data_IF_309926792180
#
_entry.id   IF_309926792180
#
_cell.length_a   1.000
_cell.length_b   1.000
_cell.length_c   1.000
_cell.angle_alpha   90.00
_cell.angle_beta   90.00
_cell.angle_gamma   90.00
#
_symmetry.space_group_name_H-M   'P 1'
#
loop_
_entity.id
_entity.type
_entity.pdbx_description
1 polymer ?
#
# COMPACT_ATOMS: atom_id res chain seq x y z
N UNK A 1 12.29 15.62 1.64
CA UNK A 1 11.06 15.54 1.06
C UNK A 1 10.99 16.14 -0.67
N UNK A 2 11.88 16.73 -0.63
CA UNK A 2 12.24 18.00 -2.01
C UNK A 2 12.18 17.00 -2.88
N UNK A 3 13.40 16.13 -3.16
CA UNK A 3 13.45 15.30 -4.18
C UNK A 3 11.91 14.53 -4.57
N UNK A 4 11.43 14.08 -3.18
CA UNK A 4 10.39 13.21 -3.61
C UNK A 4 9.20 13.74 -4.41
N UNK A 5 9.08 15.24 -4.07
CA UNK A 5 7.99 16.29 -5.24
C UNK A 5 8.55 16.51 -6.32
N UNK A 6 10.15 16.39 -6.81
CA UNK A 6 10.19 16.71 -8.15
C UNK A 6 10.07 15.52 -9.12
N UNK A 7 10.72 14.19 -8.29
CA UNK A 7 10.41 12.57 -8.95
C UNK A 7 8.73 12.92 -9.64
N UNK A 8 8.05 12.83 -8.67
CA UNK A 8 6.63 12.39 -8.80
C UNK A 8 5.59 13.73 -9.07
N UNK A 9 6.68 14.94 -9.45
CA UNK A 9 5.99 16.33 -9.81
C UNK A 9 4.74 16.31 -9.00
N UNK A 10 4.47 16.24 -7.72
CA UNK A 10 3.89 16.56 -6.37
C UNK A 10 3.50 18.21 -6.23
N UNK A 11 2.37 18.40 -6.09
CA UNK A 11 1.73 20.07 -6.31
C UNK A 11 1.20 19.91 -4.67
N UNK A 12 0.87 20.97 -3.72
CA UNK A 12 0.67 21.21 -2.51
C UNK A 12 -1.14 20.74 -2.67
N UNK A 13 -1.68 19.95 -2.26
CA UNK A 13 -2.92 19.76 -1.57
C UNK A 13 -3.57 21.10 -0.70
N UNK A 14 -4.26 21.80 -1.63
CA UNK A 14 -4.60 23.36 -0.99
C UNK A 14 -5.57 22.77 0.31
N UNK A 15 -6.05 21.97 0.59
CA UNK A 15 -7.20 21.72 2.19
C UNK A 15 -6.06 21.25 3.53
N UNK A 16 -4.79 20.72 2.80
CA UNK A 16 -4.20 19.75 4.15
C UNK A 16 -2.62 20.20 3.83
N UNK A 17 -2.12 20.81 4.98
CA UNK A 17 -0.46 21.37 5.60
C UNK A 17 0.14 19.75 5.46
N UNK A 18 1.29 20.17 4.74
CA UNK A 18 2.09 19.24 4.45
C UNK A 18 1.73 17.75 3.48
N UNK A 19 0.42 17.75 2.83
CA UNK A 19 0.40 16.98 1.90
C UNK A 19 0.37 17.79 0.41
N UNK A 20 0.72 16.15 0.00
CA UNK A 20 1.25 16.75 -2.16
C UNK A 20 1.07 15.92 -2.70
N UNK A 21 0.53 16.00 -3.89
CA UNK A 21 -0.18 14.86 -4.64
C UNK A 21 -0.25 15.40 -6.23
N UNK A 22 0.13 14.29 -6.72
CA UNK A 22 0.86 14.32 -8.52
C UNK A 22 -1.35 13.97 -9.06
N UNK A 23 -0.97 14.29 -10.46
CA UNK A 23 -2.13 14.01 -11.11
C UNK A 23 -2.18 12.63 -11.64
N UNK A 24 -1.54 11.92 -11.25
CA UNK A 24 -1.21 9.96 -11.17
C UNK A 24 -1.80 9.32 -10.13
N UNK A 25 -2.66 10.24 -9.19
CA UNK A 25 -2.81 9.72 -7.55
C UNK A 25 -1.65 9.31 -6.53
N UNK A 26 -0.43 9.66 -6.76
CA UNK A 26 0.33 9.78 -5.40
C UNK A 26 0.71 10.50 -4.71
N UNK A 27 0.14 10.70 -3.21
CA UNK A 27 0.39 11.47 -2.52
C UNK A 27 1.40 11.18 -1.46
N UNK A 28 2.16 12.18 -1.39
CA UNK A 28 3.05 12.48 -0.25
C UNK A 28 2.74 13.29 1.06
N UNK A 29 2.86 12.31 2.17
CA UNK A 29 2.47 13.34 3.61
C UNK A 29 3.89 12.80 4.08
N UNK A 30 4.14 14.43 3.84
CA UNK A 30 5.57 14.82 5.25
C UNK A 30 5.04 15.35 6.65
N UNK A 31 5.35 14.41 7.24
CA UNK A 31 5.01 13.90 8.52
C UNK A 31 5.94 14.63 10.03
N UNK A 32 6.88 15.08 9.62
CA UNK A 32 8.10 15.38 10.62
C UNK A 32 8.86 13.95 11.21
N UNK A 33 9.48 14.91 12.21
CA UNK A 33 10.34 13.48 12.68
C UNK A 33 10.00 13.16 13.85
N UNK A 34 9.54 11.87 14.55
CA UNK A 34 9.56 11.03 15.38
C UNK A 34 8.24 10.78 15.35
N UNK A 35 7.71 9.51 16.03
CA UNK A 35 6.50 8.81 16.34
C UNK A 35 5.18 9.55 16.73
N UNK A 36 5.26 10.60 17.24
CA UNK A 36 4.12 11.41 17.92
C UNK A 36 3.84 12.25 16.21
N UNK A 37 4.70 13.07 16.10
CA UNK A 37 4.36 13.75 14.53
C UNK A 37 3.82 12.98 13.77
N UNK A 38 4.34 11.52 13.56
CA UNK A 38 4.26 10.72 12.28
C UNK A 38 2.30 10.31 12.52
N UNK A 39 1.88 10.20 13.61
CA UNK A 39 0.96 9.66 14.66
C UNK A 39 -0.38 10.93 14.06
N UNK A 40 0.21 12.04 14.53
CA UNK A 40 -0.71 13.41 14.67
C UNK A 40 -0.80 13.58 13.00
N UNK A 41 0.07 13.84 12.01
CA UNK A 41 -0.29 13.88 10.78
C UNK A 41 -0.69 12.86 10.02
N UNK A 42 -0.83 11.58 10.13
CA UNK A 42 -1.52 10.39 9.61
C UNK A 42 -2.81 10.52 9.76
N UNK A 43 -3.01 11.14 11.46
CA UNK A 43 -4.78 10.93 11.52
C UNK A 43 -5.06 11.77 11.04
N UNK A 44 -4.40 12.90 10.90
CA UNK A 44 -5.05 14.12 10.43
C UNK A 44 -5.49 13.96 8.90
N UNK A 45 -4.10 13.20 8.27
CA UNK A 45 -4.53 13.12 7.02
C UNK A 45 -5.57 12.03 6.60
N UNK A 46 -5.53 10.95 7.28
CA UNK A 46 -6.59 10.23 6.89
C UNK A 46 -8.01 10.17 7.37
N UNK A 47 -8.71 11.23 8.42
CA UNK A 47 -9.79 11.67 8.87
C UNK A 47 -10.24 12.82 7.63
N UNK A 48 -9.03 13.60 6.70
CA UNK A 48 -9.79 13.68 5.76
C UNK A 48 -9.94 13.08 4.31
N UNK A 49 -9.64 12.09 4.26
CA UNK A 49 -9.48 11.27 3.23
C UNK A 49 -10.57 10.10 3.17
N UNK A 50 -10.36 9.10 4.38
CA UNK A 50 -11.18 7.96 4.26
C UNK A 50 -12.46 8.47 5.04
N UNK A 51 -13.05 9.75 5.45
CA UNK A 51 -14.08 10.15 6.08
C UNK A 51 -15.30 9.60 5.53
N UNK A 52 -15.22 9.07 4.28
CA UNK A 52 -16.29 9.39 3.62
C UNK A 52 -15.92 7.41 2.88
N UNK A 53 -17.02 7.09 3.87
CA UNK A 53 -17.63 5.60 3.72
C UNK A 53 -17.76 4.54 2.64
N UNK A 54 -18.05 5.83 1.50
CA UNK A 54 -17.97 5.36 -0.16
C UNK A 54 -17.14 4.63 -0.67
N UNK A 55 -15.60 5.37 -0.34
CA UNK A 55 -14.35 4.98 -1.64
C UNK A 55 -14.09 3.33 -0.57
N UNK A 56 -14.40 2.32 -1.36
CA UNK A 56 -13.82 1.34 -1.63
C UNK A 56 -12.59 0.88 -1.60
N UNK A 57 -12.02 1.91 -1.82
CA UNK A 57 -10.01 2.11 -2.28
C UNK A 57 -8.80 1.38 -1.23
N UNK A 58 -8.58 0.77 -1.24
CA UNK A 58 -7.32 0.40 -0.71
C UNK A 58 -5.77 0.44 -1.05
N UNK A 59 -5.70 1.77 -0.36
CA UNK A 59 -4.10 2.65 -1.00
C UNK A 59 -3.27 1.62 -0.78
N UNK A 60 -2.03 1.67 -1.83
CA UNK A 60 -0.36 1.10 -1.08
C UNK A 60 0.07 2.02 -0.11
N UNK A 61 0.91 1.88 0.58
CA UNK A 61 1.63 2.69 1.67
C UNK A 61 3.09 2.09 1.85
N UNK A 62 3.77 3.47 1.62
CA UNK A 62 5.47 3.08 1.39
C UNK A 62 5.82 4.58 2.58
N UNK A 63 6.44 3.76 3.59
CA UNK A 63 7.41 4.89 4.68
C UNK A 63 8.91 4.93 3.85
N UNK A 64 8.85 5.87 3.34
CA UNK A 64 10.25 6.45 2.75
C UNK A 64 10.53 7.63 3.28
N UNK A 65 12.05 7.53 3.89
CA UNK A 65 12.70 7.98 5.08
C UNK A 65 14.38 7.76 4.72
N UNK A 66 14.99 8.10 5.61
CA UNK A 66 16.36 7.84 6.19
C UNK A 66 16.61 7.02 7.57
N UNK A 67 17.57 6.93 7.58
CA UNK A 67 17.84 5.62 9.22
C UNK A 67 19.42 5.26 9.04
N UNK A 68 19.65 5.25 10.16
CA UNK A 68 21.42 5.13 10.32
C UNK A 68 21.38 3.56 10.20
N UNK A 69 22.43 2.90 9.95
CA UNK A 69 22.98 1.57 9.75
C UNK A 69 24.59 1.25 9.92
N UNK A 70 24.22 0.07 10.55
CA UNK A 70 25.86 -0.22 11.39
C UNK A 70 26.57 -0.83 10.24
N UNK A 71 26.32 -1.09 9.36
CA UNK A 71 27.24 -1.98 8.39
C UNK A 71 26.96 -1.44 7.17
N UNK A 72 25.98 -1.17 6.59
CA UNK A 72 25.81 -0.05 4.80
C UNK A 72 26.22 1.24 4.98
N UNK A 73 26.26 1.49 3.84
CA UNK A 73 27.44 2.63 3.67
C UNK A 73 25.80 3.61 3.00
N UNK A 74 26.12 4.79 3.23
CA UNK A 74 25.71 5.88 3.10
C UNK A 74 25.24 5.76 1.62
N UNK A 75 23.88 5.79 1.27
CA UNK A 75 23.02 6.05 0.14
C UNK A 75 22.57 4.85 -0.46
N UNK A 76 23.12 3.52 0.54
CA UNK A 76 22.24 2.23 0.47
C UNK A 76 20.95 2.25 0.57
N UNK A 77 19.91 1.67 -0.16
CA UNK A 77 18.99 1.29 0.07
C UNK A 77 18.14 0.59 1.23
N UNK A 78 17.08 0.09 2.15
CA UNK A 78 16.92 -1.11 2.79
C UNK A 78 16.00 -1.42 3.05
N UNK A 79 15.74 -2.40 2.26
CA UNK A 79 14.07 -2.87 2.45
C UNK A 79 13.43 -3.78 3.57
N UNK A 80 12.49 -2.97 4.52
CA UNK A 80 12.19 -3.69 5.72
C UNK A 80 11.29 -5.33 5.56
N UNK A 81 11.94 -5.81 5.97
CA UNK A 81 11.20 -7.65 6.42
C UNK A 81 11.19 -7.68 7.83
N UNK A 82 11.66 -7.06 8.46
CA UNK A 82 11.16 -6.36 9.84
C UNK A 82 10.92 -5.22 10.28
N UNK A 83 9.95 -4.77 11.04
CA UNK A 83 9.87 -3.48 11.99
C UNK A 83 9.80 -3.72 12.97
N UNK A 84 10.57 -2.87 14.32
CA UNK A 84 10.66 -3.40 15.18
C UNK A 84 10.46 -2.20 16.24
N UNK A 85 9.87 -2.11 17.41
CA UNK A 85 10.39 -0.67 18.06
C UNK A 85 10.86 -1.02 19.60
N UNK A 86 12.05 -0.16 19.62
CA UNK A 86 12.62 -0.23 21.01
C UNK A 86 12.29 -0.44 22.49
N UNK A 87 10.88 0.67 21.89
CA UNK A 87 10.34 0.71 23.69
C UNK A 87 9.30 -0.42 23.76
N UNK A 88 8.40 -0.74 22.73
CA UNK A 88 7.35 -1.22 23.11
C UNK A 88 7.99 -3.23 22.91
N UNK A 89 9.13 -3.06 22.31
CA UNK A 89 9.56 -4.49 22.05
C UNK A 89 9.02 -5.34 21.02
N UNK A 90 7.30 -4.71 20.58
CA UNK A 90 6.98 -5.19 19.33
C UNK A 90 7.08 -5.30 18.00
N UNK A 91 7.15 -6.60 17.26
CA UNK A 91 7.85 -6.61 15.56
C UNK A 91 6.92 -7.03 15.21
N UNK A 92 6.76 -6.17 13.47
CA UNK A 92 5.58 -6.83 12.91
C UNK A 92 6.84 -7.32 11.44
N UNK A 93 5.96 -8.07 10.41
CA UNK A 93 6.93 -8.85 9.33
C UNK A 93 5.91 -8.25 8.03
N UNK A 94 6.79 -7.15 7.28
CA UNK A 94 5.86 -6.73 5.59
C UNK A 94 5.93 -7.73 5.08
N UNK A 95 5.20 -8.41 3.93
CA UNK A 95 5.04 -8.90 2.98
C UNK A 95 5.84 -8.47 1.75
N UNK A 96 7.73 -9.45 1.94
CA UNK A 96 8.24 -8.87 1.03
C UNK A 96 7.92 -8.98 -0.53
N UNK A 97 7.13 -7.53 -0.96
CA UNK A 97 6.70 -7.18 -2.17
C UNK A 97 7.62 -6.21 -2.99
N UNK A 98 8.30 -5.60 -2.36
CA UNK A 98 9.50 -4.87 -3.09
C UNK A 98 10.57 -5.37 -2.98
N UNK A 99 11.78 -5.76 -3.69
CA UNK A 99 12.67 -6.16 -4.49
C UNK A 99 13.77 -4.80 -3.94
N UNK A 100 15.13 -5.74 -3.75
CA UNK A 100 16.11 -4.43 -3.68
C UNK A 100 17.38 -5.52 -2.81
N UNK A 101 18.20 -4.44 -3.13
CA UNK A 101 19.89 -5.11 -2.75
C UNK A 101 19.97 -5.93 -1.23
N UNK A 102 19.33 -5.19 -0.28
CA UNK A 102 19.31 -5.18 1.50
C UNK A 102 18.05 -5.08 1.96
N UNK A 103 17.92 -6.46 2.42
CA UNK A 103 16.79 -6.82 3.40
C UNK A 103 17.06 -6.79 4.46
N UNK A 104 16.39 -5.75 5.74
CA UNK A 104 16.73 -6.39 7.20
C UNK A 104 15.49 -5.51 8.30
N UNK A 105 15.99 -5.72 9.28
CA UNK A 105 15.02 -5.07 10.32
C UNK A 105 15.67 -3.46 10.15
N UNK A 106 14.32 -2.80 10.38
CA UNK A 106 13.84 -1.28 10.65
C UNK A 106 13.65 -1.19 12.61
N UNK A 107 14.30 -0.90 13.23
CA UNK A 107 14.17 -0.52 14.47
C UNK A 107 13.98 0.85 14.71
N UNK A 108 12.83 1.01 15.32
CA UNK A 108 12.17 2.54 15.29
C UNK A 108 12.93 2.81 17.37
N UNK A 109 13.00 4.10 17.28
CA UNK A 109 13.88 4.28 18.41
C UNK A 109 13.34 5.70 19.05
N UNK A 110 13.02 6.28 19.82
CA UNK A 110 12.66 7.74 20.34
C UNK A 110 13.91 8.68 19.95
N UNK A 111 15.16 8.40 19.90
CA UNK A 111 16.15 9.27 19.75
C UNK A 111 17.15 8.82 18.83
N UNK A 112 17.97 9.54 18.59
CA UNK A 112 18.71 9.21 17.29
C UNK A 112 19.97 8.13 17.72
N UNK A 113 20.46 6.85 16.94
CA UNK A 113 21.06 5.92 17.69
C UNK A 113 22.66 6.16 17.03
N UNK A 114 23.23 6.74 18.22
CA UNK A 114 25.27 6.86 17.63
C UNK A 114 25.85 5.69 17.66
N UNK A 115 25.45 4.00 18.42
CA UNK A 115 26.12 3.32 18.31
C UNK A 115 26.14 2.04 17.98
N UNK A 116 24.96 1.95 17.20
CA UNK A 116 24.26 1.24 15.90
C UNK A 116 24.47 -0.04 16.72
N UNK A 117 24.04 -0.96 18.20
CA UNK A 117 24.85 -1.99 18.75
C UNK A 117 23.99 -3.08 18.06
N UNK A 118 22.96 -3.27 17.05
CA UNK A 118 22.64 -4.55 16.53
C UNK A 118 22.85 -4.15 14.52
N UNK A 119 22.67 -4.82 13.80
CA UNK A 119 22.51 -4.63 12.44
C UNK A 119 21.22 -4.49 12.43
N UNK A 120 20.79 -3.18 12.17
CA UNK A 120 19.40 -2.56 11.96
C UNK A 120 19.63 -1.65 11.68
N UNK A 121 18.69 -1.54 11.06
CA UNK A 121 18.22 0.16 10.29
C UNK A 121 17.48 0.82 11.72
N UNK A 122 17.99 1.97 12.08
CA UNK A 122 18.03 2.73 13.14
C UNK A 122 17.04 3.79 12.08
N UNK A 123 15.97 3.91 13.11
CA UNK A 123 14.85 4.80 12.78
C UNK A 123 14.03 5.77 13.65
N UNK A 124 13.18 6.61 13.36
CA UNK A 124 12.10 7.24 14.46
C UNK A 124 10.98 7.25 14.06
N UNK A 125 9.96 6.61 12.82
CA UNK A 125 8.83 6.75 12.67
C UNK A 125 7.98 5.39 12.06
N UNK A 126 9.22 4.59 11.57
CA UNK A 126 8.19 3.30 10.58
C UNK A 126 7.76 2.40 11.84
N UNK A 127 7.64 2.02 13.23
CA UNK A 127 6.32 1.32 13.65
C UNK A 127 5.48 1.94 13.88
N UNK A 128 5.23 3.24 13.92
CA UNK A 128 4.11 4.24 14.06
C UNK A 128 3.28 4.35 13.00
N UNK A 129 3.99 4.28 11.58
CA UNK A 129 3.96 4.17 10.48
C UNK A 129 2.52 2.84 10.06
N UNK A 130 3.68 2.00 10.38
CA UNK A 130 3.21 0.57 10.48
C UNK A 130 1.38 0.22 11.06
N UNK A 131 1.75 0.74 12.26
CA UNK A 131 0.33 0.34 13.24
C UNK A 131 -0.50 1.41 12.91
N UNK A 132 -0.06 2.55 12.12
CA UNK A 132 -1.54 3.51 11.41
C UNK A 132 -2.01 3.40 10.02
N UNK A 133 -1.02 2.61 9.12
CA UNK A 133 -1.25 2.18 7.55
C UNK A 133 -2.11 0.82 7.66
N UNK A 134 -1.91 0.06 8.94
CA UNK A 134 -2.82 -1.31 9.07
C UNK A 134 -4.22 -1.10 9.41
N UNK A 135 -4.87 0.38 9.63
CA UNK A 135 -5.82 0.74 9.72
C UNK A 135 -6.98 1.22 8.12
N UNK A 136 -5.82 1.28 7.05
CA UNK A 136 -6.64 2.05 5.54
C UNK A 136 -5.72 1.56 5.04
N UNK A 137 -5.06 0.57 4.88
CA UNK A 137 -4.53 -0.74 3.87
C UNK A 137 -4.48 -1.97 4.25
N UNK A 138 -4.04 -2.67 2.90
CA UNK A 138 -4.18 -4.26 3.11
C UNK A 138 -2.62 -4.31 3.28
N UNK A 139 -2.02 -5.47 4.26
CA UNK A 139 -0.75 -5.92 4.46
C UNK A 139 0.35 -5.66 3.60
N UNK A 140 -0.46 -6.16 2.35
CA UNK A 140 0.81 -6.80 1.27
C UNK A 140 1.27 -5.43 0.77
N UNK A 141 0.27 -4.61 0.75
CA UNK A 141 0.52 -3.34 -0.04
C UNK A 141 1.01 -1.95 1.28
N UNK A 142 1.67 -2.34 2.33
CA UNK A 142 1.79 -1.56 3.61
C UNK A 142 3.59 -1.88 3.51
N UNK A 143 4.40 -1.02 2.82
CA UNK A 143 6.14 -1.34 2.71
C UNK A 143 6.73 -0.23 3.80
N UNK A 144 7.81 -0.76 3.98
CA UNK A 144 8.72 0.40 4.22
C UNK A 144 10.31 0.55 3.66
N UNK A 145 10.87 1.39 3.16
CA UNK A 145 12.07 1.86 2.42
C UNK A 145 13.33 2.55 3.06
N UNK A 146 14.36 2.32 3.80
CA UNK A 146 15.43 3.26 4.17
C UNK A 146 16.20 3.15 3.73
N UNK A 147 16.25 4.77 3.24
CA UNK A 147 18.24 5.17 2.62
C UNK A 147 18.86 5.00 3.82
N UNK A 148 20.20 4.88 3.67
CA UNK A 148 21.17 5.00 5.39
C UNK A 148 21.58 6.58 5.35
N UNK A 149 21.37 7.37 5.89
CA UNK A 149 22.28 8.61 6.31
C UNK A 149 23.43 8.54 6.95
N UNK A 150 23.82 7.56 7.93
CA UNK A 150 24.63 7.68 8.98
C UNK A 150 25.40 5.52 9.01
N UNK A 151 26.35 6.18 9.46
CA UNK A 151 26.83 4.92 10.26
C UNK A 151 28.14 5.10 11.25
N UNK A 152 29.11 4.17 11.37
CA UNK A 152 30.09 4.26 12.38
C UNK A 152 30.88 5.23 11.57
N UNK A 153 31.09 4.92 10.04
CA UNK A 153 32.22 5.71 9.99
C UNK A 153 31.48 7.47 9.38
N UNK A 154 30.30 7.58 9.38
CA UNK A 154 29.72 8.90 8.49
C UNK A 154 28.76 8.88 9.70
N UNK A 155 28.99 9.90 10.48
CA UNK A 155 27.68 10.23 11.93
C UNK A 155 26.82 10.89 11.61
N UNK A 156 26.05 10.75 12.44
CA UNK A 156 24.46 11.99 12.18
C UNK A 156 25.06 13.23 12.51
N UNK A 157 26.33 13.93 12.46
CA UNK A 157 26.86 15.05 12.74
C UNK A 157 26.60 15.60 10.95
N UNK A 158 27.11 14.65 10.21
CA UNK A 158 27.48 14.55 8.82
C UNK A 158 26.25 14.91 7.81
N UNK A 159 24.80 14.85 8.47
CA UNK A 159 23.75 14.65 7.97
C UNK A 159 23.27 16.10 7.80
N UNK A 160 23.42 16.82 6.69
CA UNK A 160 22.73 17.88 5.81
C UNK A 160 21.64 17.77 5.09
N UNK A 161 20.60 19.05 4.69
CA UNK A 161 19.72 18.55 3.35
C UNK A 161 20.26 18.32 2.31
N UNK A 162 21.66 18.92 1.85
CA UNK A 162 22.04 18.37 0.72
C UNK A 162 22.43 17.14 0.65
N UNK A 163 22.75 16.55 1.42
CA UNK A 163 23.40 15.04 1.44
C UNK A 163 22.16 14.39 1.83
N UNK A 164 21.13 14.54 2.19
CA UNK A 164 20.23 13.71 2.38
C UNK A 164 19.32 14.15 0.62
N UNK A 165 19.73 15.01 -0.04
CA UNK A 165 19.12 15.37 -1.51
C UNK A 165 19.61 14.31 -2.36
N UNK A 166 21.15 14.12 -2.11
CA UNK A 166 21.78 13.31 -2.92
C UNK A 166 21.46 12.30 -2.78
N UNK A 167 21.35 11.18 -1.59
CA UNK A 167 20.84 9.91 -1.24
C UNK A 167 19.70 9.53 -2.16
N UNK A 168 19.03 10.97 -1.81
CA UNK A 168 17.35 10.62 -2.95
C UNK A 168 17.80 10.72 -3.66
N UNK A 169 18.39 11.61 -4.88
CA UNK A 169 18.46 11.38 -6.08
C UNK A 169 19.15 10.27 -6.95
N UNK A 170 20.14 10.18 -6.23
CA UNK A 170 20.83 8.84 -6.28
C UNK A 170 20.15 7.96 -6.58
N UNK A 171 18.97 7.67 -5.38
CA UNK A 171 18.19 6.19 -5.67
C UNK A 171 17.02 6.33 -6.19
N UNK A 172 16.64 7.52 -7.23
CA UNK A 172 15.81 8.18 -7.75
C UNK A 172 14.58 6.83 -8.77
N UNK A 173 15.42 5.66 -9.71
CA UNK A 173 15.14 4.99 -10.53
C UNK A 173 14.51 3.87 -9.16
N UNK A 174 14.90 3.60 -8.60
CA UNK A 174 15.09 2.24 -7.17
C UNK A 174 13.47 3.10 -6.95
N UNK A 175 13.25 4.13 -6.18
CA UNK A 175 12.03 4.88 -5.40
C UNK A 175 10.92 4.50 -6.64
N UNK A 176 11.33 5.19 -7.93
CA UNK A 176 10.14 5.06 -8.94
C UNK A 176 9.92 3.67 -9.19
N UNK A 177 10.87 2.71 -9.19
CA UNK A 177 10.54 1.14 -9.05
C UNK A 177 9.30 0.63 -8.52
N UNK A 178 9.33 0.84 -7.07
CA UNK A 178 9.36 0.82 -6.04
C UNK A 178 7.64 1.31 -5.93
N UNK A 179 7.30 2.65 -6.07
CA UNK A 179 6.10 3.01 -6.49
C UNK A 179 5.43 2.88 -7.26
N UNK A 180 5.62 2.32 -8.52
CA UNK A 180 4.77 1.98 -9.65
C UNK A 180 4.36 0.77 -9.49
N UNK A 181 5.17 0.00 -8.77
CA UNK A 181 4.94 -1.84 -8.21
C UNK A 181 3.72 -1.51 -7.59
N UNK A 182 4.08 -0.66 -6.62
CA UNK A 182 2.95 -0.58 -5.43
C UNK A 182 1.75 -0.11 -5.81
N UNK A 183 1.92 0.64 -7.30
CA UNK A 183 0.51 1.08 -7.82
C UNK A 183 -0.06 0.16 -8.74
N UNK A 184 0.43 -0.30 -9.33
CA UNK A 184 0.39 -1.44 -10.01
C UNK A 184 -0.74 -2.39 -8.98
N UNK A 185 0.04 -3.03 -8.09
CA UNK A 185 -0.49 -4.17 -6.89
C UNK A 185 -1.61 -3.47 -6.32
N UNK A 186 -1.86 -2.27 -5.94
CA UNK A 186 -2.76 -1.49 -5.12
C UNK A 186 -4.69 -1.46 -6.26
N UNK A 187 -3.70 -1.08 -7.77
CA UNK A 187 -4.56 -1.42 -8.73
C UNK A 187 -5.72 -2.71 -9.43
N UNK A 188 -4.39 -3.77 -9.56
CA UNK A 188 -4.97 -5.16 -9.48
C UNK A 188 -5.70 -5.58 -8.19
N UNK A 189 -5.41 -4.96 -7.05
CA UNK A 189 -6.62 -5.83 -5.90
C UNK A 189 -7.48 -4.60 -5.91
N UNK A 190 -8.10 -3.69 -6.65
CA UNK A 190 -9.28 -2.25 -6.59
C UNK A 190 -10.00 -3.34 -7.70
N UNK A 191 -9.55 -3.75 -8.69
CA UNK A 191 -10.20 -4.50 -9.39
C UNK A 191 -10.77 -5.61 -9.00
N UNK A 192 -10.07 -6.63 -8.29
CA UNK A 192 -10.61 -7.65 -7.23
C UNK A 192 -11.50 -7.52 -6.12
N UNK A 193 -11.30 -6.35 -5.39
CA UNK A 193 -12.67 -5.64 -4.19
C UNK A 193 -14.35 -5.07 -5.09
N UNK A 194 -13.82 -4.39 -6.10
CA UNK A 194 -14.61 -3.71 -6.91
C UNK A 194 -15.55 -4.20 -7.50
N UNK A 195 -17.18 -3.79 -7.37
CA UNK A 195 -18.03 -4.28 -8.03
C UNK A 195 -17.87 -4.26 -9.44
N UNK A 196 -18.18 -5.71 -9.67
CA UNK A 196 -18.26 -5.95 -11.15
C UNK A 196 -19.27 -5.39 -11.86
N UNK A 197 -19.10 -4.49 -12.89
CA UNK A 197 -20.13 -3.92 -14.48
C UNK A 197 -21.37 -4.90 -13.60
N UNK A 198 -21.64 -6.33 -14.21
CA UNK A 198 -22.55 -6.68 -14.56
C UNK A 198 -23.22 -6.96 -13.31
N UNK A 199 -22.73 -6.90 -12.26
CA UNK A 199 -22.95 -6.67 -10.78
C UNK A 199 -23.93 -5.42 -10.15
N UNK A 200 -23.08 -4.18 -10.71
CA UNK A 200 -24.32 -3.29 -10.85
C UNK A 200 -25.12 -3.38 -11.68
N UNK A 201 -25.22 -3.55 -12.51
CA UNK A 201 -26.32 -3.81 -13.32
C UNK A 201 -27.55 -4.63 -13.16
N UNK A 202 -26.80 -5.82 -12.38
CA UNK A 202 -28.15 -6.81 -11.72
C UNK A 202 -28.83 -6.06 -10.83
N UNK A 203 -27.85 -5.49 -10.09
CA UNK A 203 -28.35 -4.89 -8.79
C UNK A 203 -29.91 -3.30 -8.97
N UNK A 204 -29.36 -2.74 -10.21
CA UNK A 204 -30.51 -1.52 -10.69
C UNK A 204 -31.24 -2.50 -11.41
N UNK A 205 -31.62 -3.35 -11.90
CA UNK A 205 -32.57 -4.46 -12.71
C UNK A 205 -33.65 -4.77 -11.51
N UNK A 206 -32.89 -5.59 -10.32
CA UNK A 206 -33.78 -6.29 -9.79
C UNK A 206 -33.25 -6.08 -8.38
N UNK A 207 -34.74 -5.93 -7.27
CA UNK A 207 -34.26 -6.05 -5.68
C UNK A 207 -33.57 -7.30 -5.33
N UNK A 208 -32.45 -7.20 -4.53
CA UNK A 208 -31.54 -7.96 -3.81
C UNK A 208 -31.66 -7.68 -2.78
N UNK A 209 -32.21 -8.90 -1.62
CA UNK A 209 -31.77 -8.66 -0.61
C UNK A 209 -30.55 -8.84 0.08
N UNK A 210 -29.76 -8.12 1.24
CA UNK A 210 -28.40 -8.08 1.89
C UNK A 210 -27.62 -10.04 1.34
N UNK A 211 -28.42 -10.79 1.85
CA UNK A 211 -27.91 -11.99 1.23
C UNK A 211 -27.60 -12.29 -0.52
N UNK A 212 -28.47 -12.00 -1.06
CA UNK A 212 -28.79 -11.92 -2.51
C UNK A 212 -27.49 -11.38 -2.77
N UNK A 213 -27.34 -10.08 -2.41
CA UNK A 213 -26.72 -8.92 -2.96
C UNK A 213 -25.04 -9.46 -3.12
N UNK A 214 -24.43 -9.93 -1.34
CA UNK A 214 -23.35 -10.64 -1.72
C UNK A 214 -23.28 -12.18 -2.41
N UNK A 215 -24.01 -12.60 -2.50
CA UNK A 215 -24.29 -14.08 -3.64
C UNK A 215 -23.92 -13.58 -4.68
N UNK A 216 -24.57 -12.79 -5.26
CA UNK A 216 -24.50 -12.48 -6.83
C UNK A 216 -23.22 -11.68 -6.60
N UNK A 217 -23.05 -10.83 -6.33
CA UNK A 217 -21.78 -9.78 -6.32
C UNK A 217 -20.22 -11.42 -6.17
N UNK A 218 -20.07 -11.91 -5.36
CA UNK A 218 -19.44 -12.68 -5.42
C UNK A 218 -19.12 -13.72 -6.45
N UNK A 219 -20.00 -13.77 -6.94
CA UNK A 219 -20.46 -15.03 -8.30
C UNK A 219 -19.59 -14.38 -9.37
N UNK A 220 -20.27 -12.82 -9.47
CA UNK A 220 -19.81 -11.95 -10.37
C UNK A 220 -18.28 -11.83 -10.29
N UNK A 221 -17.45 -11.15 -9.05
CA UNK A 221 -16.47 -11.15 -9.00
C UNK A 221 -15.54 -12.17 -9.42
N UNK A 222 -16.12 -13.80 -8.98
CA UNK A 222 -15.32 -15.30 -9.65
C UNK A 222 -15.08 -15.09 -10.94
N UNK A 223 -16.49 -14.63 -11.69
CA UNK A 223 -16.21 -14.78 -13.36
C UNK A 223 -15.17 -13.63 -13.98
N UNK A 224 -14.88 -12.64 -13.09
CA UNK A 224 -13.91 -11.76 -13.49
C UNK A 224 -12.58 -12.19 -13.24
N UNK A 225 -12.73 -12.82 -12.10
CA UNK A 225 -11.21 -13.39 -11.61
C UNK A 225 -10.75 -14.53 -12.35
N UNK A 226 -11.99 -15.19 -12.72
CA UNK A 226 -11.50 -16.13 -14.37
C UNK A 226 -11.13 -16.19 -15.31
N UNK A 227 -11.74 -14.61 -15.89
CA UNK A 227 -11.42 -13.63 -17.11
C UNK A 227 -12.42 -14.62 -18.08
N UNK A 228 -13.73 -15.15 -17.51
CA UNK A 228 -15.04 -15.30 -17.81
C UNK A 228 -16.26 -14.10 -18.45
N UNK A 229 -15.55 -12.77 -18.36
CA UNK A 229 -16.64 -11.47 -18.34
C UNK A 229 -17.65 -12.31 -19.48
N UNK A 230 -17.62 -12.26 -20.37
CA UNK A 230 -17.92 -12.64 -21.96
C UNK A 230 -19.09 -13.63 -21.34
N UNK A 231 -18.63 -14.65 -20.85
CA UNK A 231 -19.61 -15.87 -20.28
C UNK A 231 -20.69 -14.99 -19.75
N UNK A 232 -19.95 -14.20 -18.37
CA UNK A 232 -21.43 -13.91 -17.49
C UNK A 232 -22.33 -12.41 -18.34
N UNK A 233 -21.45 -11.82 -19.06
CA UNK A 233 -23.10 -11.33 -20.39
C UNK A 233 -23.33 -12.00 -20.83
N UNK A 234 -23.35 -12.76 -21.97
CA UNK A 234 -23.70 -13.79 -22.17
C UNK A 234 -25.19 -14.65 -21.67
N UNK A 235 -24.52 -14.95 -20.42
CA UNK A 235 -25.59 -15.48 -18.87
C UNK A 235 -26.46 -14.26 -19.20
N UNK A 236 -26.67 -13.63 -18.85
CA UNK A 236 -26.97 -12.53 -18.31
C UNK A 236 -28.43 -11.68 -19.53
N UNK A 237 -27.51 -11.99 -20.73
CA UNK A 237 -28.52 -11.76 -21.86
C UNK A 237 -29.98 -12.73 -21.85
N UNK A 238 -29.40 -13.81 -21.22
CA UNK A 238 -30.44 -14.95 -21.92
C UNK A 238 -31.55 -14.61 -20.83
N UNK A 239 -31.58 -13.86 -20.11
CA UNK A 239 -32.17 -13.31 -18.43
C UNK A 239 -32.69 -14.31 -17.88
N UNK A 240 -32.97 -13.81 -16.77
CA UNK A 240 -33.36 -14.61 -15.45
C UNK A 240 -34.69 -14.14 -14.67
N UNK A 241 -35.17 -15.08 -14.36
CA UNK A 241 -36.86 -14.63 -13.52
C UNK A 241 -36.61 -13.94 -11.60
N UNK A 242 -35.41 -14.39 -10.92
CA UNK A 242 -35.44 -13.99 -9.95
C UNK A 242 -34.11 -14.10 -9.35
N UNK A 243 -34.03 -12.76 -8.07
CA UNK A 243 -32.12 -13.71 -7.78
C UNK A 243 -32.03 -15.13 -7.53
N UNK A 244 -32.73 -15.91 -6.78
CA UNK A 244 -32.36 -17.01 -6.76
C UNK A 244 -32.22 -17.81 -8.46
N UNK A 245 -33.11 -17.52 -9.15
CA UNK A 245 -32.72 -18.43 -10.81
C UNK A 245 -31.54 -18.35 -11.10
N UNK A 246 -31.22 -16.16 -11.15
CA UNK A 246 -29.95 -15.99 -11.70
C UNK A 246 -28.93 -16.49 -10.96
N UNK A 247 -28.83 -16.33 -9.36
CA UNK A 247 -27.47 -16.96 -8.84
C UNK A 247 -27.88 -18.53 -8.96
N UNK A 248 -28.23 -19.26 -9.30
CA UNK A 248 -28.22 -20.73 -9.52
C UNK A 248 -27.81 -20.61 -10.89
N UNK A 249 -27.99 -20.15 -12.02
CA UNK A 249 -27.66 -20.28 -13.51
C UNK A 249 -26.22 -19.95 -13.48
N UNK A 250 -25.93 -18.86 -12.47
CA UNK A 250 -24.48 -18.01 -12.35
C UNK A 250 -23.34 -19.59 -11.60
N UNK A 251 -24.20 -20.08 -10.61
CA UNK A 251 -23.51 -21.31 -10.12
C UNK A 251 -22.97 -22.56 -10.92
N UNK A 252 -24.06 -22.82 -11.42
CA UNK A 252 -24.16 -24.16 -12.85
C UNK A 252 -23.05 -23.82 -13.45
N UNK A 253 -22.99 -22.35 -14.13
CA UNK A 253 -21.70 -22.59 -15.01
C UNK A 253 -20.23 -22.62 -14.43
N UNK A 254 -20.42 -21.39 -13.67
CA UNK A 254 -18.97 -21.89 -13.03
C UNK A 254 -18.61 -23.41 -12.28
N UNK A 255 -19.59 -24.28 -11.98
CA UNK A 255 -19.23 -25.75 -12.04
C UNK A 255 -19.20 -26.15 -13.24
N UNK A 256 -19.55 -26.24 -14.39
CA UNK A 256 -19.38 -27.09 -15.03
C UNK A 256 -17.61 -26.52 -16.13
N UNK A 257 -16.90 -25.60 -15.69
CA UNK A 257 -15.46 -24.88 -16.11
C UNK A 257 -14.71 -26.08 -15.21
N UNK A 258 -15.15 -26.81 -13.89
CA UNK A 258 -14.36 -27.32 -13.52
C UNK A 258 -14.27 -29.16 -13.91
N UNK A 259 -15.28 -29.11 -14.80
CA UNK A 259 -15.08 -30.97 -15.14
C UNK A 259 -13.92 -31.10 -16.52
N UNK A 260 -13.61 -29.93 -17.07
CA UNK A 260 -12.97 -30.18 -18.45
C UNK A 260 -11.47 -29.92 -18.09
N UNK A 261 -10.47 -30.41 -17.38
CA UNK A 261 -9.20 -30.20 -16.80
C UNK A 261 -8.97 -32.09 -16.59
N UNK A 262 -9.75 -33.28 -17.02
CA UNK A 262 -9.61 -34.60 -17.03
C UNK A 262 -9.82 -35.29 -18.39
N UNK A 263 -9.54 -34.39 -19.54
CA UNK A 263 -8.80 -35.87 -21.09
C UNK A 263 -7.38 -35.87 -21.44
#
# INVERSE_FOLDING_TARGET
AGPLKDFFQLKPLRATKNVFQSDEGIRLLVTGVGRKNLTQSFARFARSEFAKESQQVSPAWLNMGIAGHRELAVGEMMVANKISCAVSAQSSFPTPVLSGNHYGEVLTVDEPELTYPQNAAYDMEAHAFWDMALNYGMLDLIQCCKLISDNPHDGVEKITAALIDEIFYAASDEIRQHVDLLRNLAYEQQQLISDPVPYLEIADRIHLNVNQALQVRRLCQRFVALNRESELEALLATGYRSARDLTQILRESLKSAGKVTEE
#
